data_IF_251040577509
#
_entry.id   IF_251040577509
#
_cell.length_a   1.000
_cell.length_b   1.000
_cell.length_c   1.000
_cell.angle_alpha   90.00
_cell.angle_beta   90.00
_cell.angle_gamma   90.00
#
_symmetry.space_group_name_H-M   'P 1'
#
loop_
_entity.id
_entity.type
_entity.pdbx_description
1 polymer ?
#
# COMPACT_ATOMS: atom_id res chain seq x y z
N UNK A 1 9.95 -12.00 3.30
CA UNK A 1 8.51 -12.04 4.06
C UNK A 1 7.49 -11.32 3.67
N UNK A 2 6.48 -11.63 3.18
CA UNK A 2 5.23 -11.32 2.82
C UNK A 2 4.74 -10.60 3.78
N UNK A 3 4.36 -9.31 3.29
CA UNK A 3 3.42 -8.38 4.20
C UNK A 3 2.50 -7.72 3.78
N UNK A 4 1.23 -7.11 4.00
CA UNK A 4 0.72 -6.63 3.63
C UNK A 4 0.46 -4.68 4.37
N UNK A 5 0.92 -3.70 3.27
CA UNK A 5 1.09 -2.80 3.01
C UNK A 5 -0.44 -1.95 3.55
N UNK A 6 -0.62 -0.88 3.96
CA UNK A 6 -1.33 0.57 3.76
C UNK A 6 -1.24 1.55 3.56
N UNK A 7 -0.97 1.71 2.57
CA UNK A 7 -0.37 3.27 1.77
C UNK A 7 -1.36 3.82 1.70
N UNK A 8 -1.04 5.46 2.60
CA UNK A 8 -1.93 6.86 2.49
C UNK A 8 -1.33 7.98 1.97
N UNK A 9 -1.64 8.35 0.82
CA UNK A 9 -1.05 9.66 0.45
C UNK A 9 -2.18 10.67 0.74
N UNK A 10 -1.50 11.47 0.99
CA UNK A 10 -1.93 12.85 1.62
C UNK A 10 -2.70 13.36 0.12
N UNK A 11 -4.09 14.05 -0.30
CA UNK A 11 -4.47 14.09 -1.01
C UNK A 11 -4.23 15.43 -2.20
N UNK A 12 -3.40 16.09 -1.83
CA UNK A 12 -2.79 17.30 -2.46
C UNK A 12 -1.56 16.84 -3.25
N UNK A 13 -1.22 15.72 -2.86
CA UNK A 13 0.36 14.96 -3.66
C UNK A 13 -0.12 14.79 -4.99
N UNK A 14 0.50 15.07 -5.99
CA UNK A 14 0.17 14.39 -7.88
C UNK A 14 0.61 13.02 -7.65
N UNK A 15 -0.83 12.29 -7.20
CA UNK A 15 -0.72 10.91 -7.31
C UNK A 15 0.19 10.24 -8.34
N UNK A 16 -0.31 10.55 -9.76
CA UNK A 16 0.24 9.80 -11.25
C UNK A 16 1.04 9.66 -11.03
N UNK A 17 1.92 9.76 -10.76
CA UNK A 17 4.11 9.18 -10.55
C UNK A 17 3.86 8.14 -9.34
N UNK A 18 3.16 8.13 -8.55
CA UNK A 18 3.41 7.60 -7.09
C UNK A 18 2.20 6.41 -7.24
N UNK A 19 1.20 6.32 -7.78
CA UNK A 19 0.45 5.64 -8.74
C UNK A 19 0.98 4.68 -9.37
N UNK A 20 1.94 5.19 -10.30
CA UNK A 20 2.27 4.21 -11.25
C UNK A 20 3.20 3.46 -10.46
N UNK A 21 4.29 3.51 -9.14
CA UNK A 21 5.36 3.18 -8.62
C UNK A 21 4.35 2.19 -7.64
N UNK A 22 3.17 2.40 -6.98
CA UNK A 22 2.55 1.75 -6.15
C UNK A 22 2.10 0.53 -7.17
N UNK A 23 1.72 0.30 -8.34
CA UNK A 23 1.53 -1.11 -9.10
C UNK A 23 2.26 -1.84 -9.17
N UNK A 24 3.59 -1.04 -9.10
CA UNK A 24 5.58 -1.58 -9.39
C UNK A 24 5.65 -2.52 -8.27
N UNK A 25 5.05 -1.91 -7.06
CA UNK A 25 5.23 -2.85 -5.39
C UNK A 25 4.89 -4.38 -5.38
N UNK A 26 4.10 -4.46 -5.80
CA UNK A 26 3.31 -5.96 -5.82
C UNK A 26 1.94 -6.38 -5.83
N UNK A 27 1.52 -6.99 -5.56
CA UNK A 27 -0.19 -6.99 -5.74
C UNK A 27 -0.52 -5.83 -5.45
N UNK A 28 -1.70 -5.54 -5.55
CA UNK A 28 -1.73 -4.08 -4.92
C UNK A 28 -4.05 -3.65 -5.25
N UNK A 29 -4.15 -2.85 -4.18
CA UNK A 29 -5.97 -2.67 -4.43
C UNK A 29 -5.81 -1.34 -4.25
N UNK A 30 -6.83 -0.37 -4.38
CA UNK A 30 -6.88 1.00 -4.36
C UNK A 30 -7.97 1.20 -3.63
N UNK A 31 -8.07 1.38 -2.44
CA UNK A 31 -9.65 1.17 -1.17
C UNK A 31 -9.99 2.29 -1.56
N UNK A 32 -9.42 3.49 -1.26
CA UNK A 32 -10.26 4.82 -1.57
C UNK A 32 -9.04 5.63 -2.01
N UNK A 33 -10.15 6.24 -3.01
CA UNK A 33 -9.11 7.69 -3.35
C UNK A 33 -7.72 7.38 -3.74
N UNK A 34 -6.73 8.04 -2.61
CA UNK A 34 -5.48 8.19 -2.23
C UNK A 34 -4.90 7.12 -1.39
N UNK A 35 -5.72 6.06 -0.54
CA UNK A 35 -5.26 4.67 -0.16
C UNK A 35 -5.58 3.47 -0.57
N UNK A 36 -4.15 2.45 -0.58
CA UNK A 36 -3.84 1.69 -1.31
C UNK A 36 -3.63 0.06 0.00
N UNK A 37 -3.67 -0.65 -0.62
CA UNK A 37 -3.36 -1.81 0.07
C UNK A 37 -2.06 -2.52 -1.22
N UNK A 38 -1.26 -2.86 -0.71
CA UNK A 38 -0.01 -3.46 -1.14
C UNK A 38 0.35 -5.14 -0.65
N UNK A 39 0.55 -5.92 -1.00
CA UNK A 39 0.92 -6.89 -0.91
C UNK A 39 2.42 -7.08 -1.46
N UNK A 40 3.29 -7.45 -0.68
CA UNK A 40 4.50 -7.90 -1.22
C UNK A 40 5.67 -8.18 -0.34
N UNK A 41 7.04 -8.17 -0.65
CA UNK A 41 8.11 -8.96 0.17
C UNK A 41 9.04 -7.97 0.10
N UNK A 42 8.53 -7.00 1.66
CA UNK A 42 9.49 -6.18 2.07
C UNK A 42 9.10 -6.54 3.07
N UNK A 43 10.49 -6.24 4.04
CA UNK A 43 10.53 -6.40 5.45
C UNK A 43 10.10 -5.22 6.26
N UNK A 44 9.82 -4.44 6.27
CA UNK A 44 8.96 -3.31 6.96
C UNK A 44 8.54 -2.28 6.24
N UNK A 45 7.81 -1.36 6.50
CA UNK A 45 7.09 -0.24 5.94
C UNK A 45 8.45 1.04 5.08
N UNK A 46 9.39 0.53 6.33
CA UNK A 46 10.38 2.07 6.01
C UNK A 46 11.07 1.77 4.86
N UNK A 47 11.19 0.08 4.02
CA UNK A 47 12.09 -0.74 3.09
C UNK A 47 11.13 -0.16 1.91
N UNK A 48 9.86 -0.50 2.34
CA UNK A 48 8.57 0.17 1.25
C UNK A 48 8.67 1.70 0.98
N UNK A 49 8.75 2.69 1.71
CA UNK A 49 8.55 4.11 1.79
C UNK A 49 9.87 4.40 0.93
N UNK A 50 10.22 3.79 0.92
CA UNK A 50 12.49 3.98 0.76
C UNK A 50 12.41 4.04 -0.81
N UNK A 51 11.65 2.58 -1.50
CA UNK A 51 11.37 1.99 -2.92
C UNK A 51 10.40 2.91 -3.42
N UNK A 52 8.84 3.08 -3.15
CA UNK A 52 8.37 4.15 -3.37
C UNK A 52 9.01 5.53 -3.54
N UNK A 53 9.63 6.39 -2.84
CA UNK A 53 9.87 7.88 -2.62
C UNK A 53 11.49 8.06 -3.65
N UNK A 54 11.20 8.31 -4.70
CA UNK A 54 12.48 8.55 -5.36
C UNK A 54 13.18 9.64 -4.32
N UNK A 55 14.77 9.81 -4.76
CA UNK A 55 15.23 10.69 -4.16
C UNK A 55 15.19 11.70 -4.33
N UNK A 56 14.95 13.47 -4.02
CA UNK A 56 14.71 14.22 -4.55
C UNK A 56 13.18 14.33 -4.79
N UNK A 57 12.31 14.00 -4.07
CA UNK A 57 10.78 14.35 -4.42
C UNK A 57 10.48 15.26 -3.25
N UNK A 58 9.72 16.16 -3.36
CA UNK A 58 9.03 17.46 -2.49
C UNK A 58 8.69 16.11 -1.23
N UNK A 59 9.04 16.90 -0.08
CA UNK A 59 8.10 16.29 1.06
C UNK A 59 6.63 16.59 0.83
N UNK A 60 6.25 14.76 0.48
CA UNK A 60 4.95 14.77 0.75
C UNK A 60 3.98 13.71 1.86
N UNK A 61 2.84 13.85 1.89
CA UNK A 61 2.43 13.51 3.08
C UNK A 61 2.42 12.23 2.73
N UNK A 62 3.12 10.92 3.13
CA UNK A 62 2.55 9.82 3.07
C UNK A 62 3.15 9.01 4.12
N UNK A 63 2.13 8.15 4.46
CA UNK A 63 2.06 7.16 5.56
C UNK A 63 1.87 5.60 5.33
N UNK A 64 2.41 5.12 5.89
CA UNK A 64 2.83 3.37 5.43
C UNK A 64 2.83 2.63 6.86
N UNK A 65 1.51 1.63 6.98
CA UNK A 65 1.79 0.86 7.73
C UNK A 65 1.83 -0.67 7.09
N UNK A 66 2.42 -1.67 7.82
CA UNK A 66 2.54 -2.66 7.68
C UNK A 66 2.73 -3.99 8.63
N UNK A 67 1.64 -4.90 8.46
CA UNK A 67 1.53 -6.17 9.05
C UNK A 67 2.00 -7.53 8.50
N UNK A 68 3.00 -8.72 8.84
CA UNK A 68 3.15 -9.98 8.39
C UNK A 68 1.81 -10.49 8.20
N UNK A 69 1.59 -10.91 6.67
CA UNK A 69 0.52 -11.81 6.35
C UNK A 69 0.10 -12.83 7.20
N UNK A 70 1.45 -14.23 7.40
CA UNK A 70 1.10 -14.59 8.25
C UNK A 70 0.15 -14.85 9.38
N UNK A 71 0.34 -13.70 9.93
CA UNK A 71 -0.29 -12.63 11.25
C UNK A 71 -1.05 -12.16 11.61
N UNK A 72 -1.41 -11.72 10.31
CA UNK A 72 -2.99 -10.63 9.57
C UNK A 72 -3.95 -11.13 10.05
N UNK A 73 -4.91 -10.41 11.07
CA UNK A 73 -6.29 -10.27 11.38
C UNK A 73 -6.97 -8.88 10.92
N UNK A 74 -8.09 -9.25 10.13
CA UNK A 74 -9.08 -8.63 9.76
C UNK A 74 -10.26 -8.65 9.36
N UNK A 75 -10.89 -7.64 10.04
CA UNK A 75 -12.70 -7.47 9.86
C UNK A 75 -13.25 -6.32 9.19
N UNK A 76 -14.58 -6.10 9.05
CA UNK A 76 -15.05 -4.98 8.46
C UNK A 76 -16.24 -5.06 7.68
N UNK A 77 -16.86 -3.84 7.14
CA UNK A 77 -17.90 -3.78 5.77
C UNK A 77 -17.09 -3.12 4.73
N UNK A 78 -17.31 -3.33 3.98
CA UNK A 78 -16.45 -2.90 2.61
C UNK A 78 -17.16 -3.12 1.12
N UNK A 79 -16.50 -2.97 0.18
CA UNK A 79 -17.11 -3.46 -0.84
C UNK A 79 -16.59 -4.94 -1.57
N UNK A 80 -17.20 -5.67 -2.24
CA UNK A 80 -16.77 -6.97 -2.34
C UNK A 80 -15.47 -7.19 -3.29
N UNK A 81 -15.34 -6.30 -4.01
CA UNK A 81 -13.91 -5.81 -4.38
C UNK A 81 -12.58 -6.22 -3.31
N UNK A 82 -12.53 -5.23 -2.30
CA UNK A 82 -11.49 -5.27 -1.78
C UNK A 82 -11.21 -6.84 -0.56
N UNK A 83 -12.81 -7.69 -0.29
CA UNK A 83 -12.64 -8.58 0.28
C UNK A 83 -11.99 -9.99 -0.85
N UNK A 84 -12.53 -9.82 -1.90
CA UNK A 84 -12.29 -10.99 -2.96
C UNK A 84 -10.86 -10.69 -3.00
N UNK A 85 -10.19 -9.39 -3.08
CA UNK A 85 -8.69 -8.87 -3.47
C UNK A 85 -7.54 -9.72 -2.04
N UNK A 86 -8.38 -9.30 -0.51
CA UNK A 86 -8.21 -9.59 0.58
C UNK A 86 -7.83 -11.43 0.59
N UNK A 87 -8.35 -11.94 0.40
CA UNK A 87 -8.73 -13.40 0.14
C UNK A 87 -7.61 -14.32 -0.82
N UNK A 88 -7.66 -13.47 -1.60
CA UNK A 88 -6.65 -14.27 -2.98
C UNK A 88 -5.18 -13.85 -2.47
N UNK A 89 -4.69 -12.77 -1.80
CA UNK A 89 -3.20 -11.98 -2.02
C UNK A 89 -2.49 -12.06 -0.30
N UNK A 90 -3.97 -12.46 0.64
CA UNK A 90 -3.19 -12.23 1.93
C UNK A 90 -4.16 -13.30 2.50
#
# INVERSE_FOLDING_TARGET
MKQLFIIILDPNVNSSLLRAKIQELGDYYNIYGNQYVVCADYDNAQRLYEKLVPQGMPQTGIVIFSAPVETLKYWGYSDKGLWTWLSNNV
#
